data_IF_354995732489
#
_entry.id   IF_354995732489
#
_cell.length_a   1.000
_cell.length_b   1.000
_cell.length_c   1.000
_cell.angle_alpha   90.00
_cell.angle_beta   90.00
_cell.angle_gamma   90.00
#
_symmetry.space_group_name_H-M   'P 1'
#
loop_
_entity.id
_entity.type
_entity.pdbx_description
1 polymer ?
#
# COMPACT_ATOMS: atom_id res chain seq x y z
N UNK A 1 1.63 -17.39 -11.41
CA UNK A 1 1.03 -15.72 -12.13
C UNK A 1 1.68 -15.02 -11.39
N UNK A 2 1.91 -13.66 -11.77
CA UNK A 2 2.37 -12.46 -11.01
C UNK A 2 1.75 -11.67 -10.04
N UNK A 3 2.43 -11.57 -8.93
CA UNK A 3 1.72 -11.08 -7.61
C UNK A 3 1.73 -9.64 -7.40
N UNK A 4 0.68 -9.22 -7.58
CA UNK A 4 0.04 -7.41 -7.44
C UNK A 4 0.35 -6.99 -6.61
N UNK A 5 1.11 -6.03 -5.98
CA UNK A 5 0.64 -4.92 -4.75
C UNK A 5 0.76 -3.97 -4.80
N UNK A 6 -0.37 -2.93 -4.62
CA UNK A 6 -0.58 -1.34 -4.75
C UNK A 6 -0.25 -0.85 -3.20
N UNK A 7 1.02 0.13 -3.56
CA UNK A 7 0.86 1.03 -2.21
C UNK A 7 1.01 2.06 -2.56
N UNK A 8 0.01 2.93 -1.22
CA UNK A 8 -0.30 4.38 -1.35
C UNK A 8 0.74 4.71 -0.56
N UNK A 9 1.72 6.24 -0.74
CA UNK A 9 2.89 6.85 -0.26
C UNK A 9 2.07 8.02 0.54
N UNK A 10 2.68 8.65 1.61
CA UNK A 10 2.06 9.67 1.82
C UNK A 10 0.77 9.59 3.20
N UNK A 11 1.85 10.35 4.81
CA UNK A 11 0.80 9.89 5.65
C UNK A 11 -0.31 10.49 5.34
N UNK A 12 -0.77 11.93 4.94
CA UNK A 12 -1.97 12.09 4.42
C UNK A 12 -3.02 11.07 3.98
N UNK A 13 -2.38 10.83 3.39
CA UNK A 13 -3.32 10.09 1.83
C UNK A 13 -3.71 8.66 2.74
N UNK A 14 -2.88 8.14 3.53
CA UNK A 14 -2.49 7.01 4.15
C UNK A 14 -3.94 7.50 5.15
N UNK A 15 -4.15 8.20 6.00
CA UNK A 15 -4.63 9.29 6.79
C UNK A 15 -5.96 8.85 6.15
N UNK A 16 -6.56 9.23 4.91
CA UNK A 16 -7.51 9.40 4.23
C UNK A 16 -8.49 7.96 3.97
N UNK A 17 -6.78 7.08 3.68
CA UNK A 17 -7.52 5.54 3.35
C UNK A 17 -8.43 4.86 4.98
N UNK A 18 -7.16 4.88 6.03
CA UNK A 18 -7.63 4.81 7.30
C UNK A 18 -9.11 5.16 7.73
N UNK A 19 -9.54 6.49 7.00
CA UNK A 19 -10.80 7.24 7.18
C UNK A 19 -11.76 6.78 6.11
N UNK A 20 -12.04 5.80 5.29
CA UNK A 20 -12.85 5.70 4.27
C UNK A 20 -12.74 6.72 3.28
N UNK A 21 -12.07 7.73 3.26
CA UNK A 21 -11.89 8.88 2.18
C UNK A 21 -11.64 8.72 0.79
N UNK A 22 -12.11 9.07 0.01
CA UNK A 22 -11.62 8.56 -1.49
C UNK A 22 -10.20 9.67 -1.97
N UNK A 23 -9.18 8.89 -2.18
CA UNK A 23 -8.11 9.90 -2.88
C UNK A 23 -8.63 10.52 -4.34
N UNK A 24 -7.90 11.68 -4.38
CA UNK A 24 -8.16 12.54 -5.96
C UNK A 24 -7.15 11.74 -6.62
N UNK A 25 -7.76 12.12 -7.85
CA UNK A 25 -6.87 10.84 -9.46
C UNK A 25 -5.50 11.83 -9.18
N UNK A 26 -5.27 12.63 -8.94
CA UNK A 26 -3.85 13.36 -8.94
C UNK A 26 -3.19 12.77 -7.83
N UNK A 27 -3.91 12.66 -6.41
CA UNK A 27 -3.28 12.33 -5.08
C UNK A 27 -2.79 10.45 -5.94
N UNK A 28 -3.67 9.82 -6.22
CA UNK A 28 -3.44 8.56 -6.79
C UNK A 28 -1.85 8.47 -7.96
N UNK A 29 -2.16 9.49 -9.06
CA UNK A 29 -1.25 9.54 -9.64
C UNK A 29 0.38 9.64 -9.37
N UNK A 30 0.35 10.17 -8.35
CA UNK A 30 1.66 11.05 -7.58
C UNK A 30 1.58 9.77 -6.44
N UNK A 31 0.94 9.22 -5.45
CA UNK A 31 1.45 8.46 -4.60
C UNK A 31 0.92 6.96 -4.64
N UNK A 32 0.52 6.42 -5.70
CA UNK A 32 0.00 5.15 -5.85
C UNK A 32 1.62 4.71 -6.43
N UNK A 33 2.16 3.60 -5.91
CA UNK A 33 3.18 2.71 -6.53
C UNK A 33 2.54 1.24 -6.51
N UNK A 34 2.86 0.42 -8.32
CA UNK A 34 2.07 -1.00 -8.37
C UNK A 34 3.27 -1.36 -8.36
N UNK A 35 3.67 -2.71 -7.66
CA UNK A 35 4.67 -3.41 -7.37
C UNK A 35 3.97 -4.75 -8.32
N UNK A 36 4.82 -5.83 -8.88
CA UNK A 36 4.93 -7.02 -9.43
C UNK A 36 6.19 -8.13 -8.75
N UNK A 37 5.15 -9.45 -8.70
CA UNK A 37 6.02 -9.82 -7.98
C UNK A 37 5.95 -11.27 -8.40
N UNK A 38 7.47 -12.18 -8.70
CA UNK A 38 6.92 -13.62 -9.37
C UNK A 38 6.58 -14.21 -8.30
N UNK A 39 6.77 -14.21 -6.92
CA UNK A 39 6.53 -15.60 -5.66
C UNK A 39 5.36 -14.27 -4.44
N UNK A 40 4.80 -15.28 -3.80
CA UNK A 40 4.42 -14.83 -2.65
C UNK A 40 5.09 -14.41 -1.59
N UNK A 41 6.22 -15.14 -1.40
CA UNK A 41 7.38 -15.26 -0.61
C UNK A 41 7.98 -13.32 -0.79
N UNK A 42 8.25 -13.27 -1.66
CA UNK A 42 8.76 -11.85 -2.50
C UNK A 42 8.10 -10.83 -2.13
N UNK A 43 6.48 -11.17 -2.36
CA UNK A 43 5.63 -9.96 -1.58
C UNK A 43 5.80 -9.67 -0.47
N UNK A 44 5.52 -10.71 0.23
CA UNK A 44 5.08 -10.92 1.96
C UNK A 44 6.64 -10.41 2.43
N UNK A 45 7.93 -10.74 1.97
CA UNK A 45 9.29 -9.95 2.29
C UNK A 45 8.90 -8.36 1.92
N UNK A 46 8.60 -8.04 0.74
CA UNK A 46 8.23 -6.65 0.56
C UNK A 46 7.73 -5.90 1.65
N UNK A 47 6.52 -6.14 1.82
CA UNK A 47 5.37 -5.63 2.65
C UNK A 47 6.52 -5.85 4.21
N UNK A 48 6.62 -6.67 4.45
CA UNK A 48 7.27 -7.03 6.11
C UNK A 48 8.42 -5.60 5.64
N UNK A 49 9.38 -5.90 5.33
CA UNK A 49 10.38 -4.65 5.15
C UNK A 49 9.76 -2.78 4.59
N UNK A 50 8.71 -3.05 3.98
CA UNK A 50 8.20 -1.57 3.84
C UNK A 50 7.53 -0.97 5.30
N UNK A 51 7.25 -2.36 6.22
CA UNK A 51 6.49 -1.80 7.40
C UNK A 51 7.61 -1.48 8.19
N UNK A 52 9.31 -2.19 8.41
CA UNK A 52 9.86 -1.99 9.19
C UNK A 52 10.77 -0.73 9.00
N UNK A 53 10.59 -0.37 7.55
CA UNK A 53 11.87 0.67 7.19
C UNK A 53 10.47 2.25 7.42
N UNK A 54 9.40 2.39 6.93
CA UNK A 54 8.59 3.40 6.97
C UNK A 54 7.39 3.36 8.10
N UNK A 55 6.99 2.58 8.88
CA UNK A 55 5.39 2.46 9.80
C UNK A 55 4.53 2.49 8.85
N UNK A 56 3.85 1.86 9.36
CA UNK A 56 2.54 1.60 8.55
C UNK A 56 1.01 3.36 8.31
N UNK A 57 2.20 4.42 9.37
CA UNK A 57 1.68 5.77 9.22
C UNK A 57 1.79 6.52 8.11
N UNK A 58 2.62 6.16 7.74
CA UNK A 58 3.50 6.53 6.26
C UNK A 58 3.29 6.13 4.76
N UNK A 59 2.54 4.58 5.04
CA UNK A 59 2.03 4.16 3.47
C UNK A 59 0.69 3.47 3.89
N UNK A 60 -0.42 3.21 3.21
CA UNK A 60 -1.28 2.10 3.01
C UNK A 60 -1.48 1.22 2.04
N UNK A 61 -1.50 -0.14 2.38
CA UNK A 61 -1.72 -1.46 1.30
C UNK A 61 -2.79 -1.54 1.44
N UNK A 62 -4.05 -1.07 0.86
CA UNK A 62 -4.69 -1.64 0.74
C UNK A 62 -6.09 -2.97 0.07
N UNK A 63 -4.74 -3.88 -0.05
CA UNK A 63 -4.84 -5.46 -0.42
C UNK A 63 -4.74 -5.93 1.24
N UNK A 64 -4.33 -5.22 2.20
CA UNK A 64 -4.30 -5.97 3.76
C UNK A 64 -5.54 -4.96 4.48
N UNK A 65 -6.08 -3.92 4.00
CA UNK A 65 -6.98 -3.17 4.80
C UNK A 65 -8.39 -3.64 4.51
N UNK A 66 -8.52 -4.20 3.40
CA UNK A 66 -9.59 -5.40 2.92
C UNK A 66 -9.49 -6.64 3.58
N UNK A 67 -8.65 -7.02 3.82
CA UNK A 67 -8.65 -8.11 4.79
C UNK A 67 -9.13 -8.83 6.15
N UNK A 68 -9.23 -7.07 6.68
CA UNK A 68 -10.09 -7.06 8.17
C UNK A 68 -11.44 -7.27 8.25
N UNK A 69 -11.92 -7.33 7.57
CA UNK A 69 -13.35 -6.90 7.52
C UNK A 69 -14.20 -8.43 7.55
#
# INVERSE_FOLDING_TARGET
>A
MKHKLSVIFGEDQAHKIYNNQLLSDEELEINLKKYSFNSLEEKSAFIKGMNEALGWNNLCIPELEFMKK
#
